data_IF_065849094078
#
_entry.id   IF_065849094078
#
_cell.length_a   1.000
_cell.length_b   1.000
_cell.length_c   1.000
_cell.angle_alpha   90.00
_cell.angle_beta   90.00
_cell.angle_gamma   90.00
#
_symmetry.space_group_name_H-M   'P 1'
#
loop_
_entity.id
_entity.type
_entity.pdbx_description
1 polymer ?
#
# COMPACT_ATOMS: atom_id res chain seq x y z
N UNK A 1 24.01 3.61 5.64
CA UNK A 1 22.48 3.47 6.07
C UNK A 1 21.86 4.28 6.65
N UNK A 2 21.65 5.43 5.69
CA UNK A 2 20.40 6.83 5.57
C UNK A 2 19.78 6.79 4.28
N UNK A 3 19.88 6.02 3.24
CA UNK A 3 19.28 6.15 1.82
C UNK A 3 17.43 5.42 2.25
N UNK A 4 17.52 3.56 2.54
CA UNK A 4 16.59 3.39 2.45
C UNK A 4 15.45 3.96 3.39
N UNK A 5 15.62 4.63 4.47
CA UNK A 5 14.61 5.42 5.34
C UNK A 5 13.80 6.28 3.95
N UNK A 6 13.98 6.84 3.25
CA UNK A 6 13.70 8.12 2.52
C UNK A 6 12.54 8.27 1.14
N UNK A 7 12.84 7.04 1.07
CA UNK A 7 10.98 6.48 0.09
C UNK A 7 9.92 5.74 1.07
N UNK A 8 10.13 5.69 2.23
CA UNK A 8 9.33 5.28 2.80
C UNK A 8 8.27 6.59 3.57
N UNK A 9 8.34 7.74 3.11
CA UNK A 9 7.67 9.14 3.87
C UNK A 9 7.17 9.32 2.87
N UNK A 10 6.14 8.88 2.17
CA UNK A 10 4.71 9.17 1.02
C UNK A 10 4.06 8.37 0.92
N UNK A 11 3.80 7.05 1.74
CA UNK A 11 2.23 6.18 1.36
C UNK A 11 1.40 6.82 2.82
N UNK A 12 1.36 8.13 2.92
CA UNK A 12 0.45 8.61 3.36
C UNK A 12 -0.76 9.07 2.20
N UNK A 13 -1.14 7.32 2.52
CA UNK A 13 -2.50 7.99 1.95
C UNK A 13 -3.59 8.29 3.19
N UNK A 14 -3.95 9.74 3.05
CA UNK A 14 -4.72 10.38 3.95
C UNK A 14 -5.90 9.75 3.92
N UNK A 15 -6.57 9.57 5.00
CA UNK A 15 -7.94 8.98 5.41
C UNK A 15 -8.84 9.05 4.65
N UNK A 16 -8.98 9.52 3.92
CA UNK A 16 -10.07 10.12 3.16
C UNK A 16 -10.30 9.90 1.14
N UNK A 17 -9.08 9.02 0.90
CA UNK A 17 -9.27 8.99 -0.37
C UNK A 17 -10.08 7.43 -0.91
N UNK A 18 -11.04 6.98 -1.23
CA UNK A 18 -10.85 5.65 -1.92
C UNK A 18 -9.68 5.00 -2.46
N UNK A 19 -9.35 3.62 -2.07
CA UNK A 19 -8.32 3.02 -2.76
C UNK A 19 -8.46 3.02 -4.29
N UNK A 20 -7.35 3.25 -4.85
CA UNK A 20 -7.13 3.34 -6.59
C UNK A 20 -6.69 2.48 -6.69
N UNK A 21 -7.62 1.58 -6.98
CA UNK A 21 -7.51 0.26 -7.49
C UNK A 21 -6.36 -0.39 -8.51
N UNK A 22 -6.30 0.22 -9.58
CA UNK A 22 -4.95 0.71 -10.47
C UNK A 22 -3.95 0.81 -10.56
N UNK A 23 -3.44 1.82 -9.28
CA UNK A 23 -2.52 2.13 -8.53
C UNK A 23 -2.30 1.24 -7.90
N UNK A 24 -2.97 0.87 -7.25
CA UNK A 24 -2.69 -0.09 -5.82
C UNK A 24 -2.09 -1.66 -6.67
N UNK A 25 -2.74 -1.71 -7.77
CA UNK A 25 -2.34 -3.54 -8.39
C UNK A 25 -0.73 -3.14 -9.39
N UNK A 26 -0.63 -1.65 -9.57
CA UNK A 26 1.38 -1.66 -10.19
C UNK A 26 1.56 -1.39 -9.35
N UNK A 27 1.08 -1.08 -8.07
CA UNK A 27 2.63 -1.00 -6.68
C UNK A 27 2.52 -2.56 -6.34
N UNK A 28 1.50 -3.27 -6.02
CA UNK A 28 1.57 -4.70 -6.12
C UNK A 28 2.33 -5.38 -6.80
N UNK A 29 2.32 -5.63 -8.48
CA UNK A 29 2.96 -6.03 -9.39
C UNK A 29 4.23 -5.65 -9.08
N UNK A 30 4.54 -4.32 -9.03
CA UNK A 30 6.10 -4.17 -8.68
C UNK A 30 6.72 -4.71 -7.29
N UNK A 31 5.89 -4.52 -6.24
CA UNK A 31 6.35 -5.42 -4.84
C UNK A 31 6.93 -6.77 -5.17
N UNK A 32 6.10 -7.73 -5.79
CA UNK A 32 6.08 -9.44 -5.83
C UNK A 32 7.09 -9.46 -7.29
N UNK A 33 7.71 -8.09 -8.16
CA UNK A 33 8.53 -8.41 -9.21
C UNK A 33 9.66 -8.50 -8.51
N UNK A 34 9.64 -7.43 -7.53
CA UNK A 34 11.17 -7.07 -6.64
C UNK A 34 11.25 -8.09 -5.41
N UNK A 35 10.49 -8.96 -4.96
CA UNK A 35 10.72 -9.71 -3.66
C UNK A 35 10.67 -8.87 -2.91
N UNK A 36 9.72 -7.82 -2.63
CA UNK A 36 10.03 -7.13 -1.82
C UNK A 36 8.43 -7.60 -0.70
N UNK A 37 9.21 -8.23 0.33
CA UNK A 37 8.07 -8.97 1.46
C UNK A 37 7.33 -8.01 1.81
N UNK A 38 8.62 -6.52 2.58
CA UNK A 38 7.73 -5.81 3.23
C UNK A 38 6.69 -5.11 2.82
N UNK A 39 6.90 -4.43 1.47
CA UNK A 39 5.77 -3.78 0.70
C UNK A 39 4.66 -4.44 -0.07
N UNK A 40 4.83 -5.79 0.26
CA UNK A 40 3.67 -6.52 -0.05
C UNK A 40 2.71 -6.50 1.38
N UNK A 41 3.72 -7.02 2.17
CA UNK A 41 2.84 -7.02 3.57
C UNK A 41 1.78 -5.62 3.89
N UNK A 42 2.44 -4.51 3.89
CA UNK A 42 1.71 -2.97 3.74
C UNK A 42 0.50 -2.99 2.72
N UNK A 43 0.91 -3.25 1.73
CA UNK A 43 -0.15 -3.40 1.01
C UNK A 43 -1.14 -4.16 1.18
N UNK A 44 -1.09 -5.35 1.82
CA UNK A 44 -2.53 -6.28 2.23
C UNK A 44 -3.16 -5.88 3.21
N UNK A 45 -2.28 -4.81 4.05
CA UNK A 45 -2.56 -4.40 4.88
C UNK A 45 -3.94 -3.11 5.02
N UNK A 46 -3.42 -2.33 3.56
CA UNK A 46 -4.29 -1.16 3.75
C UNK A 46 -5.83 -1.92 2.55
N UNK A 47 -4.97 -2.48 1.42
CA UNK A 47 -6.46 -3.64 1.09
C UNK A 47 -7.41 -4.16 1.85
N UNK A 48 -6.58 -4.27 3.24
CA UNK A 48 -7.92 -5.28 4.10
C UNK A 48 -8.78 -3.65 4.41
N UNK A 49 -7.90 -3.03 5.17
CA UNK A 49 -8.57 -2.06 6.21
C UNK A 49 -9.84 -1.36 5.44
N UNK A 50 -9.22 -0.97 3.85
CA UNK A 50 -10.49 -0.44 2.53
C UNK A 50 -11.51 -1.46 2.77
N UNK A 51 -11.35 -2.62 2.78
CA UNK A 51 -12.65 -3.58 2.63
C UNK A 51 -13.37 -3.59 3.66
N UNK A 52 -12.57 -3.72 4.99
CA UNK A 52 -13.38 -3.35 6.19
C UNK A 52 -14.10 -1.98 6.21
N UNK A 53 -13.61 -1.19 5.71
CA UNK A 53 -14.56 -0.28 6.11
C UNK A 53 -15.26 0.51 4.90
N UNK A 54 -15.87 -0.14 3.94
CA UNK A 54 -16.53 -0.45 2.93
C UNK A 54 -17.60 -1.54 3.57
N UNK A 55 -17.35 -1.95 4.69
CA UNK A 55 -18.67 -3.10 5.05
C UNK A 55 -18.94 -2.19 6.07
N UNK A 56 -19.01 -1.22 6.98
CA UNK A 56 -19.18 -0.62 7.82
C UNK A 56 -20.00 0.55 6.99
N UNK A 57 -20.41 0.79 6.10
CA UNK A 57 -20.89 1.76 5.61
C UNK A 57 -21.94 1.20 4.90
#
# INVERSE_FOLDING_TARGET
MKEKEKIFKRLYFKDNYELNMPEFYKELNKAIRSNNIQSIYQLSKIFTRQYFKNLNN
#
